data_IF_033328981486
#
_entry.id   IF_033328981486
#
_cell.length_a   1.000
_cell.length_b   1.000
_cell.length_c   1.000
_cell.angle_alpha   90.00
_cell.angle_beta   90.00
_cell.angle_gamma   90.00
#
_symmetry.space_group_name_H-M   'P 1'
#
loop_
_entity.id
_entity.type
_entity.pdbx_description
1 polymer ?
#
# COMPACT_ATOMS: atom_id res chain seq x y z
N UNK A 1 -44.85 49.89 -4.06
CA UNK A 1 -45.56 48.88 -3.28
C UNK A 1 -44.24 48.08 -3.28
N UNK A 2 -43.45 47.49 -1.70
CA UNK A 2 -42.57 46.99 -2.35
C UNK A 2 -43.19 45.34 -1.92
N UNK A 3 -41.73 44.25 -2.42
CA UNK A 3 -41.67 43.17 -1.13
C UNK A 3 -40.66 42.71 -1.36
N UNK A 4 -39.18 43.21 -0.52
CA UNK A 4 -38.14 42.61 -0.10
C UNK A 4 -38.59 40.97 -0.52
N UNK A 5 -37.35 39.86 -0.87
CA UNK A 5 -37.58 38.65 -0.97
C UNK A 5 -35.88 38.09 -0.39
N UNK A 6 -35.21 38.19 0.85
CA UNK A 6 -34.09 37.89 0.61
C UNK A 6 -34.01 36.24 0.89
N UNK A 7 -32.78 35.69 0.54
CA UNK A 7 -32.80 34.28 0.38
C UNK A 7 -32.73 33.46 0.94
N UNK A 8 -32.74 32.14 0.32
CA UNK A 8 -31.52 31.23 0.45
C UNK A 8 -30.69 30.72 0.09
N UNK A 9 -29.67 30.53 0.28
CA UNK A 9 -28.44 30.00 -0.75
C UNK A 9 -26.76 29.79 -0.03
N UNK A 10 -26.54 29.89 1.06
CA UNK A 10 -25.56 29.38 1.83
C UNK A 10 -25.11 27.78 1.07
N UNK A 11 -24.90 27.91 0.12
CA UNK A 11 -24.35 26.51 -0.40
C UNK A 11 -23.00 26.99 -1.33
N UNK A 12 -22.24 28.07 -0.63
CA UNK A 12 -20.86 28.25 -0.98
C UNK A 12 -20.14 27.15 -1.39
N UNK A 13 -19.64 27.23 -2.40
CA UNK A 13 -19.26 26.04 -3.05
C UNK A 13 -18.22 24.94 -1.86
N UNK A 14 -18.20 23.77 -1.19
CA UNK A 14 -17.73 22.64 -1.16
C UNK A 14 -16.56 22.72 -1.81
N UNK A 15 -15.43 24.31 -1.64
CA UNK A 15 -14.18 24.16 -2.34
C UNK A 15 -13.69 22.71 -2.18
N UNK A 16 -13.68 21.57 -3.20
CA UNK A 16 -12.51 20.82 -3.19
C UNK A 16 -11.53 20.79 -2.63
N UNK A 17 -11.57 20.25 -1.28
CA UNK A 17 -10.50 19.67 -1.07
C UNK A 17 -10.01 18.65 -1.46
N UNK A 18 -9.01 18.83 -2.16
CA UNK A 18 -8.37 18.12 -2.48
C UNK A 18 -7.31 17.55 -1.45
N UNK A 19 -8.06 17.05 -0.61
CA UNK A 19 -7.30 16.49 0.74
C UNK A 19 -6.00 15.41 0.01
N UNK A 20 -4.47 16.29 -0.29
CA UNK A 20 -3.45 15.26 -0.64
C UNK A 20 -3.28 14.86 0.84
N UNK A 21 -2.23 13.23 0.91
CA UNK A 21 -1.97 13.24 1.78
C UNK A 21 -0.45 14.02 2.61
N UNK A 22 -0.67 14.59 3.88
CA UNK A 22 0.68 15.55 4.01
C UNK A 22 1.82 15.30 3.97
N UNK A 23 2.36 15.68 3.14
CA UNK A 23 4.36 15.81 2.98
C UNK A 23 5.24 15.03 4.11
N UNK A 24 4.89 15.87 5.51
CA UNK A 24 5.36 15.63 6.44
C UNK A 24 5.40 14.34 6.80
N UNK A 25 4.39 13.43 6.15
CA UNK A 25 4.42 11.84 6.66
C UNK A 25 5.05 10.97 5.83
N UNK A 26 6.00 12.06 4.87
CA UNK A 26 7.34 11.22 4.25
C UNK A 26 8.27 11.65 4.19
N UNK A 27 9.72 10.67 4.28
CA UNK A 27 10.83 11.75 4.59
C UNK A 27 11.57 10.48 3.52
N UNK A 28 12.56 11.11 2.87
CA UNK A 28 13.49 10.83 1.71
C UNK A 28 14.54 9.72 2.88
N UNK A 29 15.01 8.66 2.04
CA UNK A 29 15.80 7.71 2.90
C UNK A 29 16.83 7.25 1.66
N UNK A 30 18.08 7.26 1.53
CA UNK A 30 18.77 6.02 0.91
C UNK A 30 17.94 4.48 1.41
N UNK A 31 17.61 3.83 0.00
CA UNK A 31 16.62 2.47 0.37
C UNK A 31 17.58 1.05 1.49
N UNK A 32 18.80 1.50 1.36
CA UNK A 32 19.47 0.41 2.51
C UNK A 32 19.32 0.74 3.99
N UNK A 33 18.82 1.80 4.30
CA UNK A 33 18.21 2.57 5.68
C UNK A 33 16.47 1.89 5.54
N UNK A 34 15.65 1.38 4.63
CA UNK A 34 14.48 0.66 5.13
C UNK A 34 14.68 -0.41 5.73
N UNK A 35 13.88 -0.90 6.81
CA UNK A 35 13.40 -1.78 7.43
C UNK A 35 12.47 -2.74 7.12
N UNK A 36 12.66 -3.79 7.64
CA UNK A 36 11.39 -5.10 6.84
C UNK A 36 9.96 -4.65 7.11
N UNK A 37 9.08 -4.44 6.30
CA UNK A 37 7.99 -3.61 6.55
C UNK A 37 7.80 -2.42 6.11
N UNK A 38 8.64 -1.56 5.87
CA UNK A 38 9.00 -0.41 5.19
C UNK A 38 7.94 -0.59 3.68
N UNK A 39 7.00 0.56 3.18
CA UNK A 39 6.69 0.89 2.23
C UNK A 39 7.80 1.89 1.38
N UNK A 40 8.25 1.74 0.70
CA UNK A 40 9.19 2.97 -0.01
C UNK A 40 8.58 2.93 -1.74
N UNK A 41 8.46 4.39 -1.53
CA UNK A 41 8.87 4.35 -3.13
C UNK A 41 9.68 4.46 -4.00
N UNK A 42 10.34 3.81 -5.03
CA UNK A 42 11.05 3.45 -5.55
C UNK A 42 11.04 3.64 -7.56
N UNK A 43 11.78 3.89 -8.25
CA UNK A 43 11.51 4.06 -9.31
C UNK A 43 10.01 3.65 -10.14
N UNK A 44 9.18 4.48 -10.01
CA UNK A 44 8.06 4.76 -10.46
C UNK A 44 7.37 3.60 -9.93
N UNK A 45 7.57 3.10 -8.54
CA UNK A 45 6.56 1.83 -7.85
C UNK A 45 6.51 1.99 -6.45
N UNK A 46 5.69 1.67 -5.79
CA UNK A 46 5.90 1.40 -4.22
C UNK A 46 6.61 -0.26 -4.15
N UNK A 47 6.94 -0.16 -2.60
CA UNK A 47 7.69 -1.34 -2.97
C UNK A 47 7.55 -1.96 -1.04
N UNK A 48 6.83 -3.28 -0.69
CA UNK A 48 7.00 -3.40 0.53
C UNK A 48 9.01 -4.23 0.68
N UNK A 49 9.00 -3.54 1.79
CA UNK A 49 10.49 -4.00 2.31
C UNK A 49 10.35 -5.66 3.06
N UNK A 50 11.21 -6.39 2.52
CA UNK A 50 10.98 -8.00 3.43
C UNK A 50 11.77 -8.05 4.24
N UNK A 51 11.82 -9.42 4.78
CA UNK A 51 12.72 -9.83 5.85
C UNK A 51 13.84 -10.54 5.54
N UNK A 52 14.84 -10.28 5.90
CA UNK A 52 15.85 -11.62 5.07
C UNK A 52 15.73 -12.88 5.95
N UNK A 53 15.37 -13.93 5.71
CA UNK A 53 15.25 -15.25 6.25
C UNK A 53 17.36 -15.93 6.03
N UNK A 54 17.95 -15.51 5.19
CA UNK A 54 19.27 -16.04 5.32
C UNK A 54 20.03 -15.40 3.99
N UNK A 55 21.38 -14.77 4.42
CA UNK A 55 22.75 -14.41 3.54
C UNK A 55 21.78 -13.12 2.84
N UNK A 56 22.74 -11.87 2.66
CA UNK A 56 23.19 -10.90 1.76
C UNK A 56 22.30 -10.45 0.88
N UNK A 57 20.99 -11.07 0.77
CA UNK A 57 20.38 -10.54 -0.67
C UNK A 57 18.82 -9.84 0.21
N UNK A 58 18.77 -8.64 0.67
CA UNK A 58 17.67 -7.90 0.89
C UNK A 58 16.90 -7.97 -0.45
N UNK A 59 15.59 -8.64 -0.09
CA UNK A 59 14.22 -8.62 -0.89
C UNK A 59 13.18 -7.43 -0.91
N UNK A 60 12.53 -7.37 -1.96
CA UNK A 60 11.48 -6.50 -1.85
C UNK A 60 9.86 -6.61 -2.93
N UNK A 61 9.22 -6.80 -1.84
CA UNK A 61 7.88 -7.10 -3.13
C UNK A 61 7.41 -5.60 -3.79
N UNK A 62 7.29 -5.87 -5.27
CA UNK A 62 6.77 -4.60 -5.95
C UNK A 62 5.12 -4.58 -5.51
N UNK A 63 4.47 -3.91 -5.32
CA UNK A 63 2.72 -3.26 -5.10
C UNK A 63 2.62 -2.76 -6.38
N UNK A 64 3.25 -1.99 -7.09
CA UNK A 64 2.49 -0.73 -8.01
C UNK A 64 3.67 -0.74 -9.34
N UNK A 65 3.44 -0.32 -10.00
CA UNK A 65 3.93 -0.19 -11.29
C UNK A 65 3.55 -1.24 -12.28
N UNK A 66 4.68 -1.19 -13.35
CA UNK A 66 5.06 -2.45 -14.40
C UNK A 66 5.83 -3.92 -14.35
N UNK A 67 6.12 -3.57 -13.10
CA UNK A 67 6.28 -5.01 -12.55
C UNK A 67 6.05 -5.69 -11.28
N UNK A 68 4.34 -4.98 -10.78
CA UNK A 68 3.45 -4.92 -9.74
C UNK A 68 3.60 -6.51 -9.36
N UNK A 69 3.59 -7.26 -8.11
CA UNK A 69 3.14 -8.46 -7.88
C UNK A 69 4.36 -9.30 -7.72
N UNK A 70 5.60 -8.94 -8.42
CA UNK A 70 7.22 -9.60 -8.49
C UNK A 70 7.89 -9.19 -7.43
N UNK A 71 8.34 -10.17 -6.54
CA UNK A 71 9.50 -10.66 -5.41
C UNK A 71 11.14 -10.23 -6.27
N UNK A 72 11.79 -9.37 -5.89
CA UNK A 72 12.75 -8.85 -6.42
C UNK A 72 14.03 -9.03 -5.18
N UNK A 73 15.25 -8.73 -6.03
CA UNK A 73 16.13 -8.28 -4.94
C UNK A 73 16.35 -6.31 -4.57
N UNK A 74 16.23 -5.99 -3.59
CA UNK A 74 15.83 -4.58 -2.96
C UNK A 74 17.16 -4.06 -3.71
N UNK A 75 15.95 -2.74 -4.04
CA UNK A 75 17.02 -1.49 -5.12
C UNK A 75 18.02 -1.24 -4.37
N UNK A 76 19.20 -1.02 -4.61
CA UNK A 76 20.23 0.26 -4.19
C UNK A 76 19.75 1.41 -4.54
N UNK A 77 19.35 2.42 -4.24
CA UNK A 77 18.40 4.04 -4.73
C UNK A 77 18.38 5.10 -3.61
N UNK A 78 17.75 5.68 -3.72
CA UNK A 78 17.23 7.27 -3.02
C UNK A 78 15.93 6.58 -3.06
N UNK A 79 15.18 6.59 -2.25
CA UNK A 79 13.52 6.36 -2.23
C UNK A 79 12.87 7.44 -0.99
N UNK A 80 11.44 6.98 -1.38
CA UNK A 80 10.12 8.04 -0.06
C UNK A 80 9.70 7.10 0.56
N UNK A 81 10.00 6.99 1.81
CA UNK A 81 8.94 6.25 2.32
C UNK A 81 8.00 6.88 3.78
N UNK A 82 7.10 6.15 4.43
CA UNK A 82 6.03 7.02 5.45
C UNK A 82 7.06 6.96 6.51
N UNK A 83 7.40 7.98 6.82
CA UNK A 83 8.02 8.66 7.91
C UNK A 83 7.69 7.89 9.36
N UNK A 84 8.64 7.69 10.10
CA UNK A 84 8.34 7.34 11.75
C UNK A 84 7.40 7.92 12.51
N UNK A 85 6.29 7.44 13.03
CA UNK A 85 5.16 8.22 13.60
C UNK A 85 4.34 8.27 12.63
N UNK A 86 3.85 7.57 11.61
CA UNK A 86 2.69 7.41 10.80
C UNK A 86 2.75 5.98 11.06
N UNK A 87 1.82 5.35 10.75
CA UNK A 87 0.76 4.25 10.53
C UNK A 87 0.36 4.13 8.84
N UNK A 88 0.40 2.54 8.36
CA UNK A 88 -0.60 2.66 7.61
C UNK A 88 -1.27 1.28 7.50
N UNK A 89 -2.76 1.37 6.38
CA UNK A 89 -3.45 -0.04 7.05
C UNK A 89 -4.00 -0.45 5.52
N UNK A 90 -4.20 -1.94 4.96
CA UNK A 90 -4.63 -2.22 3.82
C UNK A 90 -6.32 -2.19 3.77
N UNK A 91 -7.13 -1.06 2.87
CA UNK A 91 -8.50 -1.39 2.47
C UNK A 91 -8.69 -1.91 1.25
N UNK A 92 -9.28 -3.39 1.41
CA UNK A 92 -9.78 -4.04 0.22
C UNK A 92 -11.35 -3.86 0.11
N UNK A 93 -12.08 -4.66 -0.88
CA UNK A 93 -13.75 -4.22 -1.14
C UNK A 93 -13.60 -5.97 -0.85
N UNK A 94 -14.22 -6.62 0.04
CA UNK A 94 -14.78 -7.93 -0.18
C UNK A 94 -15.69 -7.89 -1.24
N UNK A 95 -15.53 -9.17 -1.39
CA UNK A 95 -16.65 -9.71 -2.76
C UNK A 95 -16.47 -9.17 -3.96
N UNK A 96 -15.59 -8.55 -4.34
CA UNK A 96 -14.31 -8.13 -5.42
C UNK A 96 -14.18 -9.48 -6.27
N UNK A 97 -13.97 -9.41 -7.30
CA UNK A 97 -13.80 -10.82 -8.50
C UNK A 97 -12.39 -10.88 -8.14
N UNK A 98 -12.16 -12.44 -8.24
CA UNK A 98 -10.90 -13.12 -7.67
C UNK A 98 -10.21 -13.18 -9.28
N UNK A 99 -9.11 -12.48 -9.39
CA UNK A 99 -8.66 -12.30 -10.79
C UNK A 99 -7.41 -13.34 -10.99
N UNK A 100 -7.08 -13.70 -9.69
CA UNK A 100 -5.48 -14.33 -9.66
C UNK A 100 -4.16 -13.53 -9.86
N UNK A 101 -4.62 -12.33 -10.44
CA UNK A 101 -3.36 -11.65 -10.68
C UNK A 101 -2.53 -10.74 -9.04
N UNK A 102 -1.27 -11.00 -9.12
CA UNK A 102 -0.21 -10.55 -8.40
C UNK A 102 -0.23 -8.92 -8.39
N UNK A 103 0.44 -7.87 -7.60
CA UNK A 103 -0.04 -8.08 -6.28
C UNK A 103 -1.24 -8.14 -6.23
N UNK A 104 -1.76 -9.53 -4.82
CA UNK A 104 -3.02 -9.28 -4.11
C UNK A 104 -2.58 -9.24 -2.52
N UNK A 105 -3.87 -9.28 -2.06
CA UNK A 105 -4.14 -9.22 -0.29
C UNK A 105 -4.91 -10.55 -0.18
N UNK A 106 -4.89 -10.57 1.60
CA UNK A 106 -5.56 -11.89 1.76
C UNK A 106 -6.16 -11.64 3.19
N UNK A 107 -6.77 -11.91 4.10
CA UNK A 107 -6.93 -12.09 5.49
C UNK A 107 -7.18 -13.00 5.86
N UNK A 108 -5.79 -13.32 6.74
CA UNK A 108 -5.54 -14.98 7.13
C UNK A 108 -5.34 -14.95 8.73
N UNK A 109 -5.11 -16.07 9.06
CA UNK A 109 -4.80 -15.90 10.57
C UNK A 109 -4.21 -14.58 11.58
N UNK A 110 -2.85 -14.44 10.71
CA UNK A 110 -1.87 -13.65 11.10
C UNK A 110 -2.41 -12.07 10.45
N UNK A 111 -3.41 -11.94 10.08
CA UNK A 111 -4.39 -11.00 9.97
C UNK A 111 -4.33 -10.42 8.17
N UNK A 112 -3.71 -9.36 7.89
CA UNK A 112 -3.41 -9.15 6.48
C UNK A 112 -2.36 -9.46 6.34
N UNK A 113 -2.24 -10.12 5.02
CA UNK A 113 -1.00 -10.95 3.95
C UNK A 113 -1.32 -10.48 2.66
N UNK A 114 0.21 -9.83 2.23
CA UNK A 114 0.70 -9.62 0.50
C UNK A 114 0.99 -10.77 -0.09
N UNK A 115 0.86 -10.94 -1.23
CA UNK A 115 1.14 -11.85 -1.64
C UNK A 115 1.46 -11.76 -3.29
N UNK A 116 2.50 -12.38 -4.06
CA UNK A 116 3.54 -12.41 -4.97
C UNK A 116 3.75 -13.14 -5.66
N UNK A 117 4.70 -13.20 -6.46
CA UNK A 117 5.56 -14.38 -7.12
C UNK A 117 6.79 -13.59 -7.14
N UNK A 118 7.78 -14.63 -7.45
CA UNK A 118 9.31 -14.74 -8.07
C UNK A 118 9.45 -14.04 -9.09
N UNK A 119 10.10 -12.78 -9.81
CA UNK A 119 10.82 -11.95 -10.64
C UNK A 119 10.62 -13.09 -12.14
N UNK A 120 11.21 -14.08 -12.54
CA UNK A 120 11.31 -15.07 -13.57
C UNK A 120 10.72 -15.71 -13.57
N UNK A 121 9.50 -16.62 -11.93
CA UNK A 121 8.95 -18.02 -12.12
C UNK A 121 7.69 -17.90 -11.51
N UNK A 122 6.44 -16.83 -12.31
CA UNK A 122 5.32 -17.01 -11.54
C UNK A 122 5.14 -18.21 -10.83
N UNK A 123 5.14 -19.10 -11.44
CA UNK A 123 4.97 -20.52 -9.83
C UNK A 123 5.09 -20.74 -8.56
N UNK A 124 6.27 -19.76 -8.24
CA UNK A 124 6.60 -19.58 -7.12
C UNK A 124 6.28 -18.22 -6.02
N UNK A 125 5.29 -18.81 -5.29
CA UNK A 125 4.04 -17.71 -4.86
C UNK A 125 4.54 -17.74 -3.41
N UNK A 126 4.72 -16.51 -3.34
CA UNK A 126 4.87 -16.07 -1.63
C UNK A 126 3.86 -15.18 -1.13
N UNK A 127 3.80 -15.26 -0.08
CA UNK A 127 3.27 -14.63 1.08
C UNK A 127 3.93 -14.18 2.29
N UNK A 128 3.61 -12.55 2.57
CA UNK A 128 4.57 -11.79 3.63
C UNK A 128 3.46 -11.21 4.58
N UNK A 129 3.54 -10.79 5.54
CA UNK A 129 3.13 -10.07 6.59
C UNK A 129 3.42 -8.68 6.43
N UNK A 130 2.17 -7.12 6.66
CA UNK A 130 3.10 -5.99 6.52
C UNK A 130 4.12 -5.79 7.31
N UNK A 131 4.53 -6.53 8.51
CA UNK A 131 6.11 -6.63 8.51
C UNK A 131 6.92 -6.95 7.58
N UNK A 132 6.93 -7.09 6.81
CA UNK A 132 7.66 -8.00 5.66
C UNK A 132 8.51 -9.78 5.73
N UNK A 133 7.58 -9.58 6.65
CA UNK A 133 8.06 -11.31 6.85
C UNK A 133 7.52 -12.84 6.47
N UNK A 134 7.96 -13.55 5.53
CA UNK A 134 7.66 -14.30 4.90
C UNK A 134 6.45 -15.40 5.84
N UNK A 135 5.23 -15.86 5.60
CA UNK A 135 4.52 -16.86 5.84
C UNK A 135 4.21 -17.84 4.73
N UNK A 136 4.26 -19.28 5.85
CA UNK A 136 3.70 -20.42 4.84
C UNK A 136 2.37 -20.75 5.09
N UNK A 137 1.59 -19.28 4.19
CA UNK A 137 0.17 -19.74 4.10
C UNK A 137 -0.25 -20.18 2.86
N UNK A 138 -0.66 -21.48 2.30
CA UNK A 138 -1.22 -21.64 1.54
C UNK A 138 -2.59 -20.97 1.55
N UNK A 139 -3.08 -20.34 0.67
CA UNK A 139 -4.11 -20.07 0.56
C UNK A 139 -4.88 -20.51 -0.73
N UNK A 140 -6.39 -20.47 -0.63
CA UNK A 140 -7.01 -20.78 -1.65
C UNK A 140 -7.54 -19.71 -2.61
N UNK A 141 -7.36 -19.95 -4.21
CA UNK A 141 -7.31 -18.80 -5.35
C UNK A 141 -8.41 -17.99 -5.20
N UNK A 142 -9.85 -17.82 -4.45
CA UNK A 142 -10.95 -17.24 -3.73
C UNK A 142 -10.39 -16.17 -2.85
N UNK A 143 -9.18 -16.57 -1.63
CA UNK A 143 -9.25 -16.02 -0.74
C UNK A 143 -8.10 -14.51 -1.19
N UNK A 144 -7.33 -14.41 -2.40
CA UNK A 144 -6.59 -13.69 -3.09
C UNK A 144 -7.56 -12.04 -3.74
N UNK A 145 -7.76 -10.95 -2.88
CA UNK A 145 -8.03 -9.62 -3.40
C UNK A 145 -6.74 -8.51 -4.04
N UNK A 146 -6.86 -8.63 -5.13
CA UNK A 146 -6.00 -8.45 -6.14
C UNK A 146 -6.32 -6.76 -6.27
N UNK A 147 -7.41 -5.94 -6.35
CA UNK A 147 -8.28 -4.69 -5.66
C UNK A 147 -7.93 -4.27 -4.41
N UNK A 148 -6.68 -3.25 -3.67
CA UNK A 148 -6.78 -2.97 -2.29
C UNK A 148 -6.20 -1.35 -2.84
N UNK A 149 -5.94 -0.76 -0.87
CA UNK A 149 -5.56 0.71 -1.65
C UNK A 149 -4.51 0.56 0.37
N UNK A 150 -3.84 1.44 0.20
CA UNK A 150 -2.86 1.75 1.33
C UNK A 150 -3.48 3.19 1.71
N UNK A 151 -3.96 3.49 3.18
CA UNK A 151 -4.07 4.28 3.72
C UNK A 151 -3.03 4.47 4.65
N UNK A 152 -2.75 6.34 4.89
CA UNK A 152 -1.89 6.33 6.16
C UNK A 152 -2.87 6.82 7.24
N UNK A 153 -2.47 6.66 8.37
CA UNK A 153 -3.20 6.57 9.65
C UNK A 153 -1.81 7.43 10.71
N UNK A 154 -2.29 7.93 11.23
CA UNK A 154 -1.50 8.88 13.04
C UNK A 154 -1.02 7.25 13.43
N UNK A 155 -0.48 7.78 14.29
CA UNK A 155 0.26 6.39 15.39
C UNK A 155 -0.88 6.33 16.32
N UNK A 156 -2.08 7.44 16.83
CA UNK A 156 -3.36 7.19 17.44
C UNK A 156 -4.32 6.34 16.55
N UNK A 157 -4.08 6.11 15.31
CA UNK A 157 -5.00 5.58 14.50
C UNK A 157 -5.68 6.14 13.45
N UNK A 158 -5.85 7.80 13.65
CA UNK A 158 -6.77 8.44 13.13
C UNK A 158 -5.96 8.92 11.60
N UNK A 159 -7.02 8.83 10.59
CA UNK A 159 -6.53 8.84 9.11
C UNK A 159 -5.88 9.80 8.96
N UNK A 160 -4.92 10.41 7.95
CA UNK A 160 -4.33 11.07 7.72
C UNK A 160 -4.73 11.82 6.25
N UNK A 161 -5.51 11.51 5.49
CA UNK A 161 -5.62 11.77 4.13
C UNK A 161 -7.02 11.11 3.83
N UNK A 162 -8.00 11.49 2.93
CA UNK A 162 -8.97 11.31 2.16
C UNK A 162 -8.84 10.11 1.22
N UNK A 163 -7.52 10.26 0.77
CA UNK A 163 -6.93 9.72 -0.48
C UNK A 163 -6.10 8.19 -0.24
N UNK A 164 -5.82 7.43 -0.62
CA UNK A 164 -4.92 6.07 -0.32
C UNK A 164 -3.66 6.79 -1.06
N UNK A 165 -2.47 6.27 0.01
CA UNK A 165 -1.41 6.35 -0.36
C UNK A 165 -0.93 6.00 -1.76
N UNK A 166 -1.48 4.89 -2.38
CA UNK A 166 -1.89 3.90 -3.49
C UNK A 166 -2.96 3.48 -3.77
N UNK A 167 -3.07 2.75 -4.94
CA UNK A 167 -4.34 1.76 -5.09
C UNK A 167 -3.61 0.39 -5.86
N UNK A 168 -3.92 -0.18 -5.55
CA UNK A 168 -3.62 -1.30 -6.74
C UNK A 168 -4.77 -2.19 -7.70
N UNK A 169 -4.62 -2.49 -8.58
CA UNK A 169 -5.73 -2.78 -9.24
C UNK A 169 -6.91 -1.90 -9.43
N UNK A 170 -6.86 -0.91 -9.84
CA UNK A 170 -7.77 0.26 -10.60
C UNK A 170 -8.02 0.05 -11.50
#
# INVERSE_FOLDING_TARGET
MGYDAMGPGLAGAAKEMVMSVPLHSFERIPTTEASAGDLVYITDGWFLRLENEDGDHTRGLILTGPNAGKVVRWPTANGIRISHGNSWQVLAKVGAPVTGSFPAVSVGEEGVTFHGYQWNIPELHYAFTPFGQEIHARREPWEYISSFSVWLNADDGTPLGVNPVFTVGA
#
